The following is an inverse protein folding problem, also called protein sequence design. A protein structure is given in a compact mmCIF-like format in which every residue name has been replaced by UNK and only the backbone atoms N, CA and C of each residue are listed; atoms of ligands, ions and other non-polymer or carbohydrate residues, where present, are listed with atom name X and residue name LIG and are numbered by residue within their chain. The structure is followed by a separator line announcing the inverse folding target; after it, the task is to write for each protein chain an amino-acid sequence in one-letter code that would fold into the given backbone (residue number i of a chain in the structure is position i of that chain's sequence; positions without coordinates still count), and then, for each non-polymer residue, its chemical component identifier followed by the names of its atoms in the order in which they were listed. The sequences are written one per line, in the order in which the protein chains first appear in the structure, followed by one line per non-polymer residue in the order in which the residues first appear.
data_IF_107753308565
#
_entry.id   IF_107753308565
#
_cell.length_a   1.000
_cell.length_b   1.000
_cell.length_c   1.000
_cell.angle_alpha   90.00
_cell.angle_beta   90.00
_cell.angle_gamma   90.00
#
_symmetry.space_group_name_H-M   'P 1'
#
loop_
_entity.id
_entity.type
_entity.pdbx_description
1 polymer ?
#
# COMPACT_ATOMS: atom_id res chain seq x y z
N UNK A 1 8.62 -15.59 27.96
CA UNK A 1 9.65 -15.26 26.92
C UNK A 1 9.82 -14.23 26.87
N UNK A 2 10.69 -13.62 27.00
CA UNK A 2 10.58 -12.15 26.92
C UNK A 2 12.04 -12.02 25.57
N UNK A 3 12.12 -12.71 24.94
CA UNK A 3 13.55 -12.69 23.84
C UNK A 3 13.32 -12.67 22.35
N UNK A 4 11.78 -13.11 21.92
CA UNK A 4 11.35 -12.71 20.69
C UNK A 4 10.19 -11.71 20.91
N UNK A 5 11.03 -10.75 20.07
CA UNK A 5 10.30 -9.81 19.60
C UNK A 5 9.05 -9.52 18.93
N UNK A 6 8.00 -8.92 19.11
CA UNK A 6 6.78 -8.79 18.35
C UNK A 6 7.37 -9.41 16.60
N UNK A 7 8.34 -8.64 16.18
CA UNK A 7 8.88 -9.22 14.75
C UNK A 7 9.17 -10.45 14.32
N UNK A 8 10.08 -11.15 15.39
CA UNK A 8 10.00 -12.74 15.42
C UNK A 8 8.47 -13.34 15.28
N UNK A 9 7.78 -12.73 15.69
CA UNK A 9 6.39 -13.47 16.17
C UNK A 9 5.81 -13.88 14.43
N UNK A 10 6.55 -13.22 13.57
CA UNK A 10 6.39 -13.07 11.80
C UNK A 10 7.02 -13.73 11.18
N UNK A 11 7.28 -15.41 11.88
CA UNK A 11 7.69 -16.20 11.03
C UNK A 11 6.72 -16.62 9.74
N UNK A 12 5.19 -16.29 9.75
CA UNK A 12 4.38 -16.62 9.15
C UNK A 12 3.41 -15.24 8.92
N UNK A 13 3.85 -14.75 7.65
CA UNK A 13 3.35 -13.95 6.61
C UNK A 13 2.35 -14.35 5.92
N UNK A 14 0.94 -13.35 6.64
CA UNK A 14 -0.18 -13.85 5.59
C UNK A 14 0.00 -13.76 4.69
N UNK A 15 -1.05 -14.56 3.35
CA UNK A 15 -0.79 -14.90 1.87
C UNK A 15 -1.17 -13.64 0.91
N UNK A 16 -1.20 -12.45 1.49
CA UNK A 16 -1.38 -11.02 0.46
C UNK A 16 -0.43 -10.43 0.78
N UNK A 17 -0.31 -10.18 1.80
CA UNK A 17 1.33 -9.20 2.17
C UNK A 17 2.40 -10.29 1.43
N UNK A 18 2.86 -11.07 1.90
CA UNK A 18 3.62 -12.43 1.28
C UNK A 18 3.68 -12.07 -0.23
N UNK A 19 2.83 -12.13 -1.05
CA UNK A 19 2.19 -12.05 -2.31
C UNK A 19 2.23 -10.77 -3.10
N UNK A 20 2.24 -9.30 -2.19
CA UNK A 20 2.94 -8.39 -2.42
C UNK A 20 4.58 -8.05 -2.87
N UNK A 21 4.91 -8.23 -1.49
CA UNK A 21 6.40 -8.58 -1.35
C UNK A 21 7.42 -9.22 -2.66
N UNK A 22 6.63 -10.82 -2.85
CA UNK A 22 7.46 -11.34 -4.12
C UNK A 22 7.19 -10.67 -5.12
N UNK A 23 5.35 -9.95 -5.03
CA UNK A 23 5.58 -9.11 -6.98
C UNK A 23 6.59 -8.30 -6.55
N UNK A 24 6.62 -7.38 -5.58
CA UNK A 24 7.73 -6.07 -5.39
C UNK A 24 9.12 -6.51 -6.56
N UNK A 25 9.55 -7.98 -5.20
CA UNK A 25 11.39 -8.45 -5.49
C UNK A 25 11.02 -8.81 -7.05
N UNK A 26 10.23 -9.58 -7.59
CA UNK A 26 10.01 -9.91 -8.65
C UNK A 26 10.00 -8.66 -9.81
N UNK A 27 9.92 -7.76 -9.59
CA UNK A 27 9.80 -6.40 -10.26
C UNK A 27 11.28 -5.74 -10.18
N UNK A 28 12.22 -5.93 -9.42
CA UNK A 28 13.19 -4.81 -8.62
C UNK A 28 13.08 -4.22 -7.45
N UNK A 29 11.69 -4.03 -7.47
CA UNK A 29 10.81 -2.72 -6.58
C UNK A 29 11.11 -2.86 -5.04
N UNK A 30 11.36 -4.04 -4.48
CA UNK A 30 11.61 -4.58 -3.41
C UNK A 30 12.41 -3.98 -2.36
N UNK A 31 13.41 -3.04 -3.01
CA UNK A 31 14.10 -2.48 -1.96
C UNK A 31 13.78 -0.86 -1.16
N UNK A 32 13.24 -1.11 -0.06
CA UNK A 32 12.16 0.04 0.09
C UNK A 32 12.59 0.71 1.04
N UNK A 33 14.10 0.21 1.44
CA UNK A 33 15.45 0.74 2.27
C UNK A 33 15.22 2.50 2.43
N UNK A 34 14.57 2.91 3.26
CA UNK A 34 14.58 5.04 3.56
C UNK A 34 13.63 5.24 2.49
N UNK A 35 12.83 4.65 2.34
CA UNK A 35 12.00 5.16 1.43
C UNK A 35 10.52 5.54 1.79
N UNK A 36 9.61 6.46 1.71
CA UNK A 36 8.59 6.73 2.65
C UNK A 36 7.13 6.25 2.05
N UNK A 37 6.27 5.53 2.88
CA UNK A 37 5.20 4.43 2.66
C UNK A 37 4.23 4.69 3.27
N UNK A 38 3.37 4.56 2.13
CA UNK A 38 1.25 4.91 3.07
C UNK A 38 1.03 3.38 2.70
N UNK A 39 0.62 3.13 4.08
CA UNK A 39 -0.22 2.12 3.69
C UNK A 39 -1.48 2.02 4.44
N UNK A 40 -2.98 2.46 3.03
CA UNK A 40 -4.02 2.97 3.68
C UNK A 40 -4.84 1.42 3.87
N UNK A 41 -5.21 1.27 5.03
CA UNK A 41 -5.90 -0.15 5.69
C UNK A 41 -5.06 -0.91 6.21
N UNK A 42 -5.98 -1.03 7.49
CA UNK A 42 -4.88 -1.50 8.93
C UNK A 42 -5.39 -3.01 9.58
N UNK A 43 -6.17 -3.42 8.59
CA UNK A 43 -6.71 -5.02 8.76
C UNK A 43 -5.71 -5.91 9.08
N UNK A 44 -5.95 -6.81 10.52
CA UNK A 44 -4.98 -7.53 10.73
C UNK A 44 -4.52 -8.50 9.91
N UNK A 45 -5.14 -8.79 8.77
CA UNK A 45 -4.71 -9.41 7.62
C UNK A 45 -4.51 -9.30 6.46
N UNK A 46 -4.26 -7.66 6.34
CA UNK A 46 -3.39 -7.46 5.12
C UNK A 46 -2.41 -6.12 5.75
N UNK A 47 -3.33 -5.12 6.22
CA UNK A 47 -2.74 -3.75 6.39
C UNK A 47 -1.18 -3.78 7.43
N UNK A 48 -1.70 -4.58 8.25
CA UNK A 48 -0.76 -4.34 9.72
C UNK A 48 0.24 -5.18 8.96
N UNK A 49 -0.06 -6.64 8.55
CA UNK A 49 1.34 -7.54 8.48
C UNK A 49 2.57 -6.91 7.20
N UNK A 50 1.49 -6.25 6.05
CA UNK A 50 2.25 -5.32 5.18
C UNK A 50 3.36 -4.59 5.60
N UNK A 51 2.27 -3.50 6.52
CA UNK A 51 3.29 -2.66 7.44
C UNK A 51 4.88 -2.87 8.02
N UNK A 52 4.43 -4.23 9.07
CA UNK A 52 5.52 -4.60 9.31
C UNK A 52 6.09 -5.14 8.46
N UNK A 53 6.07 -6.00 7.47
CA UNK A 53 7.22 -6.37 6.33
C UNK A 53 8.19 -5.04 5.68
N UNK A 54 7.52 -4.26 5.36
CA UNK A 54 8.23 -2.90 4.97
C UNK A 54 8.81 -1.93 6.16
N UNK A 55 8.60 -2.50 7.28
CA UNK A 55 9.55 -1.99 8.46
C UNK A 55 10.76 -2.80 8.56
N UNK A 56 10.36 -3.84 8.44
CA UNK A 56 11.63 -4.98 8.47
C UNK A 56 12.64 -4.73 7.19
N UNK A 57 12.17 -4.35 5.96
CA UNK A 57 13.19 -3.97 5.10
C UNK A 57 13.35 -2.27 5.09
N UNK A 58 13.56 -1.87 6.60
CA UNK A 58 14.06 -0.67 6.26
C UNK A 58 12.71 0.37 5.86
N UNK A 59 11.76 0.74 5.39
CA UNK A 59 10.81 1.62 4.97
C UNK A 59 10.60 2.63 6.25
N UNK A 60 10.10 3.98 6.17
CA UNK A 60 9.20 4.87 6.92
C UNK A 60 7.95 4.91 6.28
N UNK A 61 7.50 3.86 7.02
CA UNK A 61 6.03 3.44 6.88
C UNK A 61 4.71 4.01 7.63
N UNK A 62 3.97 4.75 7.22
CA UNK A 62 2.68 5.26 7.60
C UNK A 62 1.69 4.34 7.36
N UNK A 63 0.62 4.35 8.52
CA UNK A 63 -0.68 3.70 8.66
C UNK A 63 -1.73 4.63 8.64
N UNK A 64 -2.51 3.76 7.50
CA UNK A 64 -4.05 4.86 7.69
C UNK A 64 -5.47 4.52 7.88
N UNK A 65 -6.35 4.32 8.13
CA UNK A 65 -7.72 3.74 8.56
C UNK A 65 -8.51 4.78 9.39
N UNK A 66 -10.11 4.22 8.78
CA UNK A 66 -11.14 5.15 8.44
C UNK A 66 -11.23 6.32 9.88
N UNK A 67 -10.56 6.68 10.91
CA UNK A 67 -10.18 7.37 11.58
C UNK A 67 -9.48 8.69 11.39
N UNK A 68 -8.52 8.37 10.33
CA UNK A 68 -7.99 9.69 9.58
C UNK A 68 -8.40 9.97 8.41
N UNK A 69 -8.69 11.32 8.11
CA UNK A 69 -9.40 12.16 7.52
C UNK A 69 -8.99 12.04 6.03
N UNK A 70 -9.36 12.11 4.96
CA UNK A 70 -8.92 12.29 3.45
C UNK A 70 -7.69 12.67 3.34
N UNK A 71 -7.75 14.15 3.60
CA UNK A 71 -7.00 15.42 3.76
C UNK A 71 -5.37 15.00 4.51
N UNK A 72 -5.42 13.94 5.84
CA UNK A 72 -4.32 13.75 6.29
C UNK A 72 -3.33 12.61 5.29
N UNK A 73 -4.37 11.65 4.54
CA UNK A 73 -3.98 10.80 3.85
C UNK A 73 -3.47 11.55 2.76
N UNK A 74 -3.90 12.46 1.89
CA UNK A 74 -3.49 12.85 0.96
C UNK A 74 -2.17 13.72 0.72
N UNK A 75 -2.09 14.07 2.13
CA UNK A 75 -0.91 15.01 2.37
C UNK A 75 0.29 14.23 2.33
N UNK A 76 0.50 12.87 3.14
CA UNK A 76 1.12 11.79 2.93
C UNK A 76 1.58 11.34 1.95
N UNK A 77 0.66 10.62 1.04
CA UNK A 77 0.48 9.98 -0.08
C UNK A 77 0.79 11.00 -1.11
N UNK A 78 1.31 12.03 -0.72
CA UNK A 78 1.69 13.26 -2.07
C UNK A 78 3.50 13.09 -1.62
N UNK A 79 3.72 13.04 -0.63
CA UNK A 79 5.30 12.74 -0.43
C UNK A 79 5.71 11.10 -0.16
N UNK A 80 4.89 10.45 -0.74
CA UNK A 80 5.23 9.00 -0.15
C UNK A 80 5.57 8.47 -1.55
N UNK A 81 6.63 8.01 -1.68
CA UNK A 81 7.62 7.26 -2.55
C UNK A 81 6.86 5.08 -3.26
N UNK A 82 5.68 5.32 -2.16
CA UNK A 82 5.07 3.99 -2.34
C UNK A 82 4.06 3.95 -1.77
N UNK A 83 2.94 3.83 -2.10
CA UNK A 83 1.49 3.97 -1.96
C UNK A 83 0.81 2.26 -1.94
N UNK A 84 0.37 1.64 -1.27
CA UNK A 84 -0.52 0.41 -1.19
C UNK A 84 -2.19 0.99 -0.23
N UNK A 85 -2.86 0.37 -0.84
CA UNK A 85 -4.47 0.98 -0.83
C UNK A 85 -5.05 -1.39 -0.53
N UNK A 86 -5.77 -1.41 1.00
CA UNK A 86 -6.33 -2.63 0.96
C UNK A 86 -7.71 -1.91 1.95
N UNK A 87 -8.46 -0.99 1.15
CA UNK A 87 -9.85 -0.77 2.26
C UNK A 87 -10.79 -1.42 1.83
N UNK A 88 -10.90 -1.91 0.43
CA UNK A 88 -11.83 -2.30 -0.21
C UNK A 88 -13.08 -0.97 -0.21
N UNK A 89 -12.53 0.45 -0.13
CA UNK A 89 -13.18 1.31 -0.90
C UNK A 89 -12.99 2.15 -2.01
N UNK A 90 -13.90 1.56 -2.76
CA UNK A 90 -13.91 2.03 -4.27
C UNK A 90 -13.13 3.74 -4.82
N UNK A 91 -12.16 3.41 -5.64
CA UNK A 91 -11.52 4.75 -5.85
C UNK A 91 -11.40 5.63 -4.68
N UNK A 92 -10.76 5.32 -3.81
CA UNK A 92 -10.04 6.00 -2.66
C UNK A 92 -9.23 6.91 -3.25
N UNK A 93 -8.16 5.94 -3.76
CA UNK A 93 -7.03 7.06 -4.39
C UNK A 93 -7.08 7.20 -5.67
N UNK A 94 -7.60 8.81 -5.52
CA UNK A 94 -7.44 9.12 -7.12
C UNK A 94 -5.63 10.29 -7.58
N UNK A 95 -6.29 10.65 -8.20
CA UNK A 95 -4.93 11.93 -9.03
C UNK A 95 -4.71 12.71 -7.69
N UNK A 96 -5.58 12.99 -6.92
CA UNK A 96 -4.96 14.06 -5.88
C UNK A 96 -4.17 14.20 -4.63
N UNK A 97 -4.24 12.12 -4.52
CA UNK A 97 -3.13 11.83 -3.98
C UNK A 97 -1.80 11.71 -4.46
N UNK A 98 -1.44 12.03 -5.50
CA UNK A 98 -0.15 12.16 -6.09
C UNK A 98 0.61 12.44 -6.21
N UNK A 99 1.91 12.83 -5.93
CA UNK A 99 3.19 13.48 -6.53
C UNK A 99 3.43 13.92 -8.31
N UNK A 100 3.53 15.18 -8.09
CA UNK A 100 3.75 15.55 -9.56
C UNK A 100 4.93 15.42 -10.10
N UNK A 101 5.70 14.47 -9.32
CA UNK A 101 7.04 14.09 -9.74
C UNK A 101 6.77 12.97 -11.15
N UNK A 102 5.76 12.53 -11.01
CA UNK A 102 5.66 10.85 -11.88
C UNK A 102 6.47 9.68 -11.26
N UNK A 103 6.92 9.49 -9.98
CA UNK A 103 8.00 8.56 -9.47
C UNK A 103 7.16 7.60 -8.62
N UNK A 104 5.90 8.09 -8.42
CA UNK A 104 5.76 7.13 -7.11
C UNK A 104 5.41 5.59 -7.56
N UNK A 105 5.32 4.29 -7.19
CA UNK A 105 4.87 3.40 -6.94
C UNK A 105 3.77 2.84 -6.44
N UNK A 106 2.27 2.22 -6.81
CA UNK A 106 0.81 2.06 -6.35
C UNK A 106 0.34 0.65 -6.54
N UNK A 107 0.40 0.20 -5.38
CA UNK A 107 -0.28 -1.25 -5.09
C UNK A 107 -1.38 -1.24 -4.76
N UNK A 108 -2.62 -2.02 -5.38
CA UNK A 108 -3.57 -1.82 -4.99
C UNK A 108 -4.10 -3.12 -4.55
N UNK A 109 -4.31 -3.05 -2.81
CA UNK A 109 -4.52 -4.53 -2.39
C UNK A 109 -6.01 -4.73 -3.08
N UNK A 110 -7.04 -3.41 -2.68
CA UNK A 110 -8.44 -3.33 -2.39
C UNK A 110 -9.44 -4.25 -3.69
N UNK A 111 -10.43 -4.67 -2.92
CA UNK A 111 -11.31 -5.32 -3.66
C UNK A 111 -12.62 -4.71 -3.23
N UNK A 112 -13.66 -4.35 -4.31
CA UNK A 112 -14.84 -3.70 -4.21
C UNK A 112 -15.28 -4.06 -5.45
N UNK A 113 -16.72 -3.46 -5.72
CA UNK A 113 -17.69 -3.90 -6.76
C UNK A 113 -18.61 -2.58 -7.05
N UNK A 114 -18.27 -2.08 -8.35
CA UNK A 114 -19.20 -0.71 -8.85
C UNK A 114 -19.52 -1.46 -10.35
N UNK A 115 -21.22 -1.10 -10.37
CA UNK A 115 -22.02 -1.69 -11.33
C UNK A 115 -21.59 -3.50 -11.63
N UNK A 116 -21.68 -4.13 -10.67
CA UNK A 116 -21.07 -5.35 -10.65
C UNK A 116 -20.07 -5.83 -11.53
N UNK A 117 -18.86 -5.00 -11.16
CA UNK A 117 -17.70 -5.53 -12.00
C UNK A 117 -16.50 -5.22 -10.70
N UNK A 118 -15.67 -6.52 -10.78
CA UNK A 118 -14.60 -5.77 -9.39
C UNK A 118 -14.13 -4.51 -10.01
N UNK A 119 -13.48 -3.89 -9.27
CA UNK A 119 -12.71 -2.40 -9.02
C UNK A 119 -11.61 -2.39 -7.85
N UNK A 120 -10.56 -1.83 -8.15
CA UNK A 120 -9.93 -1.62 -6.95
C UNK A 120 -10.22 -0.01 -6.22
N UNK A 121 -9.07 -0.07 -4.86
CA UNK A 121 -9.62 1.25 -4.09
C UNK A 121 -8.40 2.87 -5.12
N UNK A 122 -7.77 1.73 -6.34
CA UNK A 122 -7.02 3.56 -6.94
C UNK A 122 -8.16 3.31 -8.11
N UNK A 123 -8.03 4.50 -8.24
CA UNK A 123 -8.89 4.91 -9.45
C UNK A 123 -7.82 5.09 -10.76
N UNK A 124 -7.90 4.08 -10.99
CA UNK A 124 -6.91 3.01 -12.07
C UNK A 124 -6.76 4.37 -13.37
N UNK A 125 -7.80 4.37 -14.05
CA UNK A 125 -7.53 5.42 -15.05
C UNK A 125 -7.46 6.87 -15.06
N UNK A 126 -7.69 7.34 -13.47
CA UNK A 126 -7.31 8.57 -13.06
C UNK A 126 -5.89 8.55 -12.95
N UNK A 127 -5.25 7.58 -12.77
CA UNK A 127 -3.83 7.93 -11.54
C UNK A 127 -2.66 7.00 -12.87
N UNK A 128 -2.88 6.37 -13.82
CA UNK A 128 -1.81 5.24 -14.71
C UNK A 128 -1.11 6.08 -15.78
N UNK A 129 -1.60 7.34 -16.01
CA UNK A 129 -0.26 7.91 -16.64
C UNK A 129 0.49 9.20 -15.79
N UNK A 130 0.06 8.97 -14.45
CA UNK A 130 0.94 9.96 -13.06
C UNK A 130 2.12 9.34 -12.48
N UNK A 131 2.24 7.79 -12.71
CA UNK A 131 2.69 7.43 -11.88
C UNK A 131 3.81 6.26 -12.67
N UNK A 132 4.93 5.60 -11.36
CA UNK A 132 5.98 4.96 -12.22
C UNK A 132 5.43 3.57 -12.77
N UNK A 133 4.77 3.04 -11.96
CA UNK A 133 4.11 1.70 -11.56
C UNK A 133 3.08 1.30 -10.77
N UNK A 134 1.87 0.91 -11.18
CA UNK A 134 0.74 0.79 -10.39
C UNK A 134 0.26 -0.80 -10.97
N UNK A 135 -0.28 -1.21 -9.84
CA UNK A 135 -1.00 -2.79 -10.40
C UNK A 135 -2.08 -2.19 -10.76
N UNK A 136 -3.08 -3.16 -11.44
CA UNK A 136 -4.23 -2.90 -11.71
C UNK A 136 -5.32 -3.77 -10.82
N UNK A 137 -6.32 -3.48 -10.65
CA UNK A 137 -7.58 -4.37 -9.59
C UNK A 137 -8.43 -4.62 -11.21
N UNK A 138 -8.59 -6.50 -11.89
CA UNK A 138 -9.25 -6.46 -12.90
C UNK A 138 -10.81 -6.36 -12.80
#
# INVERSE_FOLDING_TARGET
MLGKSFFDLLDFTPATPKAVMTLLDYYDLGNVRGRQVAVIGQSTIVGKPLALELLKRGAFVATFDIRNTPEEIRAFCQKSDYIFSGTGAVHLVNADFLSSKKEQILIDIGYGHKNGKPVGDIDFEAVKDHVFHITPVP
#
